data_IF_087336192863
#
_entry.id   IF_087336192863
#
_cell.length_a   1.000
_cell.length_b   1.000
_cell.length_c   1.000
_cell.angle_alpha   90.00
_cell.angle_beta   90.00
_cell.angle_gamma   90.00
#
_symmetry.space_group_name_H-M   'P 1'
#
loop_
_entity.id
_entity.type
_entity.pdbx_description
1 polymer ?
#
# COMPACT_ATOMS: atom_id res chain seq x y z
N UNK A 1 -21.72 -0.53 -10.21
CA UNK A 1 -20.41 -0.40 -9.95
C UNK A 1 -20.00 1.05 -10.72
N UNK A 2 -19.07 1.69 -10.31
CA UNK A 2 -19.26 2.96 -10.38
C UNK A 2 -17.42 3.23 -10.41
N UNK A 3 -16.79 3.76 -11.06
CA UNK A 3 -15.41 4.41 -11.32
C UNK A 3 -14.91 5.47 -10.19
N UNK A 4 -14.71 6.08 -8.91
CA UNK A 4 -14.58 6.42 -8.40
C UNK A 4 -13.20 7.60 -8.72
N UNK A 5 -13.09 9.03 -9.32
CA UNK A 5 -11.96 9.62 -9.61
C UNK A 5 -11.75 10.58 -7.91
N UNK A 6 -10.22 10.95 -7.97
CA UNK A 6 -9.98 12.15 -6.87
C UNK A 6 -8.62 12.59 -7.78
N UNK A 7 -8.71 13.82 -7.46
CA UNK A 7 -7.76 14.67 -7.55
C UNK A 7 -7.51 15.58 -6.80
N UNK A 8 -6.25 15.78 -6.74
CA UNK A 8 -5.12 17.18 -5.78
C UNK A 8 -4.46 17.44 -6.29
N UNK A 9 -4.27 18.62 -6.63
CA UNK A 9 -3.51 19.20 -7.81
C UNK A 9 -3.09 20.32 -6.39
N UNK A 10 -1.38 20.87 -6.89
CA UNK A 10 -0.44 21.60 -6.09
C UNK A 10 0.69 21.79 -7.44
N UNK A 11 0.33 23.25 -7.70
CA UNK A 11 1.69 23.76 -8.35
C UNK A 11 1.87 25.42 -7.97
N UNK A 12 3.19 25.49 -7.76
CA UNK A 12 3.30 27.04 -7.49
C UNK A 12 4.03 27.62 -8.47
N UNK A 13 4.46 28.87 -8.43
CA UNK A 13 5.43 29.72 -8.84
C UNK A 13 6.70 29.26 -9.19
N UNK A 14 6.80 29.48 -7.30
CA UNK A 14 8.44 29.44 -6.70
C UNK A 14 8.46 29.06 -5.75
N UNK A 15 9.56 28.43 -5.21
CA UNK A 15 9.70 28.16 -3.66
C UNK A 15 9.38 28.71 -2.38
N UNK A 16 9.03 30.31 -2.55
CA UNK A 16 8.91 31.43 -1.64
C UNK A 16 7.46 31.99 -1.54
N UNK A 17 6.77 31.25 -2.89
CA UNK A 17 5.45 31.57 -3.05
C UNK A 17 4.61 31.59 -1.76
N UNK A 18 4.06 30.08 -1.09
CA UNK A 18 3.56 30.30 -0.16
C UNK A 18 3.74 30.84 1.28
N UNK A 19 5.12 31.48 1.33
CA UNK A 19 5.86 32.69 2.46
C UNK A 19 6.30 34.10 2.06
N UNK A 20 6.01 34.44 0.67
CA UNK A 20 5.35 35.93 0.72
C UNK A 20 3.96 36.28 1.08
N UNK A 21 3.36 35.19 0.71
CA UNK A 21 1.95 35.41 0.80
C UNK A 21 1.59 35.22 2.61
N UNK A 22 2.32 34.94 3.51
CA UNK A 22 2.19 35.07 4.66
C UNK A 22 2.18 36.38 5.26
N UNK A 23 3.05 37.57 4.46
CA UNK A 23 3.36 38.38 4.95
C UNK A 23 3.34 39.71 3.85
N UNK A 24 1.70 40.79 4.34
CA UNK A 24 1.46 41.69 3.01
C UNK A 24 2.33 43.39 3.98
N UNK A 25 3.07 43.47 3.23
CA UNK A 25 3.98 44.82 3.48
C UNK A 25 2.89 46.08 4.32
N UNK A 26 1.35 46.36 4.13
CA UNK A 26 0.63 47.12 4.03
C UNK A 26 -0.69 46.65 5.03
N UNK A 27 -0.60 46.31 5.47
CA UNK A 27 -2.09 45.73 6.84
C UNK A 27 -3.22 45.63 6.26
N UNK A 28 -3.74 45.14 4.81
CA UNK A 28 -4.40 44.53 4.53
C UNK A 28 -4.67 43.11 4.99
N UNK A 29 -5.73 42.48 5.26
CA UNK A 29 -5.99 41.35 5.57
C UNK A 29 -6.84 40.78 3.83
N UNK A 30 -6.05 40.34 3.00
CA UNK A 30 -7.16 39.93 1.78
C UNK A 30 -6.37 38.07 2.37
N UNK A 31 -6.69 37.29 3.38
CA UNK A 31 -6.23 36.01 3.55
C UNK A 31 -7.67 35.07 3.21
N UNK A 32 -7.34 34.45 2.10
CA UNK A 32 -8.14 33.17 2.35
C UNK A 32 -7.21 32.20 3.79
N UNK A 33 -8.67 31.46 4.04
CA UNK A 33 -7.90 30.64 5.08
C UNK A 33 -7.88 29.43 4.29
N UNK A 34 -6.28 29.25 4.24
CA UNK A 34 -6.26 27.45 2.94
C UNK A 34 -6.08 26.57 3.98
N UNK A 35 -6.51 26.37 5.30
CA UNK A 35 -7.06 25.15 6.13
C UNK A 35 -8.28 25.32 6.28
N UNK A 36 -9.01 26.64 5.89
CA UNK A 36 -10.78 26.41 5.98
C UNK A 36 -11.19 26.11 4.55
N UNK A 37 -10.23 26.71 3.43
CA UNK A 37 -10.76 26.62 2.08
C UNK A 37 -10.20 25.48 1.46
N UNK A 38 -8.94 24.95 1.39
CA UNK A 38 -8.48 23.82 0.42
C UNK A 38 -8.04 22.68 1.79
N UNK A 39 -8.33 23.08 3.18
CA UNK A 39 -8.29 21.49 3.78
C UNK A 39 -6.59 21.18 4.24
N UNK A 40 -5.62 21.97 3.67
CA UNK A 40 -4.39 22.06 3.64
C UNK A 40 -3.20 22.36 4.83
N UNK A 41 -2.99 21.62 5.85
CA UNK A 41 -2.13 21.89 7.18
C UNK A 41 -0.98 23.19 6.61
N UNK A 42 -0.72 23.60 7.88
CA UNK A 42 0.34 24.34 7.96
C UNK A 42 1.64 24.19 7.71
N UNK A 43 2.43 22.92 7.98
CA UNK A 43 2.96 22.11 7.76
C UNK A 43 3.63 21.75 5.99
N UNK A 44 2.82 21.67 5.25
CA UNK A 44 2.66 21.62 3.64
C UNK A 44 2.93 22.89 3.26
N UNK A 45 2.75 24.30 4.07
CA UNK A 45 3.23 25.32 3.24
C UNK A 45 4.98 25.32 3.27
N UNK A 46 5.40 24.42 4.10
CA UNK A 46 6.81 24.59 4.15
C UNK A 46 7.71 23.25 3.22
N UNK A 47 6.65 22.74 2.54
CA UNK A 47 7.17 21.52 2.08
C UNK A 47 7.96 21.90 1.21
N UNK A 48 9.36 21.19 0.50
CA UNK A 48 10.09 21.73 -0.47
C UNK A 48 9.46 20.72 -1.89
N UNK A 49 8.34 20.13 -1.30
CA UNK A 49 7.61 19.34 -2.43
C UNK A 49 6.47 19.82 -2.36
N UNK A 50 5.87 20.34 -4.06
CA UNK A 50 4.41 20.11 -4.41
C UNK A 50 3.54 18.74 -4.94
N UNK A 51 3.03 18.12 -4.54
CA UNK A 51 2.53 16.86 -5.02
C UNK A 51 0.78 17.41 -5.61
N UNK A 52 1.06 16.65 -7.40
CA UNK A 52 -0.30 16.74 -8.00
C UNK A 52 -0.62 15.14 -8.12
N UNK A 53 -1.49 14.66 -7.62
CA UNK A 53 -1.98 13.27 -8.07
C UNK A 53 -3.25 12.53 -8.24
N UNK A 54 -3.47 12.08 -9.50
CA UNK A 54 -4.95 11.49 -9.56
C UNK A 54 -5.01 10.08 -9.58
N UNK A 55 -6.11 9.70 -8.85
CA UNK A 55 -6.41 8.37 -8.55
C UNK A 55 -7.58 8.25 -9.08
N UNK A 56 -7.98 6.56 -10.14
CA UNK A 56 -8.53 6.04 -10.28
C UNK A 56 -9.10 4.80 -9.50
N UNK A 57 -10.16 4.39 -9.25
CA UNK A 57 -10.50 3.39 -8.31
C UNK A 57 -11.94 2.46 -8.88
N UNK A 58 -12.06 1.40 -8.86
CA UNK A 58 -12.92 0.59 -9.17
C UNK A 58 -12.67 -0.63 -8.48
N UNK A 59 -13.93 -0.75 -7.66
CA UNK A 59 -14.43 -2.13 -6.73
C UNK A 59 -15.47 -2.98 -7.18
N UNK A 60 -15.01 -3.96 -7.01
CA UNK A 60 -16.03 -4.70 -7.54
C UNK A 60 -16.24 -5.52 -6.13
N UNK A 61 -17.02 -6.95 -5.79
CA UNK A 61 -17.59 -7.44 -4.68
C UNK A 61 -16.58 -8.32 -4.20
N UNK A 62 -15.32 -8.97 -5.04
CA UNK A 62 -14.33 -9.84 -4.67
C UNK A 62 -12.97 -9.19 -6.02
N UNK A 63 -13.18 -8.03 -6.12
CA UNK A 63 -11.89 -7.32 -6.67
C UNK A 63 -11.69 -5.54 -7.17
N UNK A 64 -10.67 -5.27 -6.12
CA UNK A 64 -10.17 -3.81 -6.20
C UNK A 64 -9.09 -3.67 -7.30
N UNK A 65 -9.60 -2.35 -8.15
CA UNK A 65 -8.62 -1.68 -9.35
C UNK A 65 -7.97 -0.36 -8.90
N UNK A 66 -7.22 0.21 -8.90
CA UNK A 66 -6.72 1.24 -8.70
C UNK A 66 -5.51 1.88 -9.26
N UNK A 67 -5.70 2.47 -9.80
CA UNK A 67 -4.84 3.39 -10.70
C UNK A 67 -4.38 4.47 -10.38
N UNK A 68 -3.05 5.41 -10.41
CA UNK A 68 -2.70 6.18 -9.94
C UNK A 68 -1.46 7.20 -10.94
N UNK A 69 -1.13 8.16 -10.59
CA UNK A 69 -0.14 9.37 -11.13
C UNK A 69 0.04 10.25 -10.14
N UNK A 70 1.18 10.33 -9.94
CA UNK A 70 1.54 11.65 -9.09
C UNK A 70 3.03 12.00 -9.74
N UNK A 71 2.97 13.38 -9.72
CA UNK A 71 3.92 14.83 -10.14
C UNK A 71 4.55 15.03 -8.87
N UNK A 72 5.22 15.67 -8.73
CA UNK A 72 6.50 16.07 -7.60
C UNK A 72 6.85 17.19 -8.33
N UNK A 73 6.50 18.70 -8.19
CA UNK A 73 7.32 20.03 -8.44
C UNK A 73 8.41 20.14 -7.01
N UNK A 74 9.54 20.51 -7.16
CA UNK A 74 10.41 21.33 -6.63
C UNK A 74 11.02 22.27 -6.77
N UNK A 75 10.27 23.21 -6.70
CA UNK A 75 10.19 24.97 -6.75
C UNK A 75 11.76 25.83 -6.71
N UNK A 76 12.48 24.78 -5.94
CA UNK A 76 13.90 24.78 -5.20
C UNK A 76 14.62 24.95 -6.96
N UNK A 77 14.36 24.53 -8.03
CA UNK A 77 15.03 23.95 -9.01
C UNK A 77 16.03 23.68 -9.20
N UNK A 78 16.60 22.17 -9.01
CA UNK A 78 17.48 21.43 -8.83
C UNK A 78 17.57 20.86 -10.24
N UNK A 79 19.23 21.19 -10.66
CA UNK A 79 19.91 21.10 -12.09
C UNK A 79 20.31 19.70 -12.44
N UNK A 80 19.94 18.55 -11.53
CA UNK A 80 19.72 17.42 -11.27
C UNK A 80 18.68 17.06 -10.52
N UNK A 81 17.81 16.71 -11.10
CA UNK A 81 16.44 16.32 -10.29
C UNK A 81 16.10 14.99 -10.20
N UNK A 82 16.70 14.21 -8.82
CA UNK A 82 16.46 12.82 -8.92
C UNK A 82 14.95 12.30 -8.12
N UNK A 83 14.20 13.44 -7.80
CA UNK A 83 12.85 12.95 -7.37
C UNK A 83 12.28 11.83 -8.21
N UNK A 84 11.76 11.11 -7.54
CA UNK A 84 11.10 9.79 -7.90
C UNK A 84 9.46 10.16 -8.57
N UNK A 85 8.82 10.08 -9.93
CA UNK A 85 7.73 10.71 -10.60
C UNK A 85 6.69 9.30 -10.60
N UNK A 86 5.72 8.96 -9.99
CA UNK A 86 5.39 7.78 -10.70
C UNK A 86 4.35 8.10 -11.40
N UNK A 87 4.41 8.52 -12.92
CA UNK A 87 3.86 8.63 -13.78
C UNK A 87 2.57 7.39 -13.87
N UNK A 88 2.86 6.70 -13.59
CA UNK A 88 1.71 5.79 -14.03
C UNK A 88 1.71 4.62 -12.70
N UNK A 89 0.91 4.28 -12.00
CA UNK A 89 0.86 3.06 -11.12
C UNK A 89 -0.54 2.64 -11.33
N UNK A 90 -0.68 0.93 -11.44
CA UNK A 90 -1.74 0.25 -11.03
C UNK A 90 -1.72 -0.78 -10.36
N UNK A 91 -2.29 -1.23 -9.26
CA UNK A 91 -2.89 -1.76 -8.50
C UNK A 91 -3.97 -2.61 -8.59
N UNK A 92 -4.12 -4.28 -8.53
CA UNK A 92 -4.95 -4.84 -8.22
C UNK A 92 -4.92 -5.70 -7.59
N UNK A 93 -6.37 -5.88 -6.70
CA UNK A 93 -6.23 -6.96 -5.91
C UNK A 93 -7.36 -7.34 -5.81
N UNK A 94 -7.32 -9.29 -5.96
CA UNK A 94 -8.49 -10.36 -5.37
C UNK A 94 -8.29 -10.85 -4.42
N UNK A 95 -10.18 -10.52 -4.04
CA UNK A 95 -10.04 -11.12 -2.75
C UNK A 95 -10.04 -12.90 -2.56
N UNK A 96 -9.70 -13.42 -1.80
CA UNK A 96 -9.54 -14.79 -1.67
C UNK A 96 -10.71 -15.44 -1.71
N UNK A 97 -11.04 -16.21 -3.33
CA UNK A 97 -12.00 -17.07 -3.50
C UNK A 97 -12.01 -18.52 -3.70
N UNK A 98 -12.91 -19.38 -3.05
CA UNK A 98 -12.94 -20.58 -3.07
C UNK A 98 -12.68 -21.23 -4.55
N UNK A 99 -11.78 -21.73 -4.90
CA UNK A 99 -11.42 -22.53 -6.14
C UNK A 99 -12.76 -23.87 -6.66
N UNK A 100 -13.56 -23.57 -7.73
CA UNK A 100 -14.67 -24.49 -7.30
C UNK A 100 -14.48 -26.00 -7.58
N UNK A 101 -14.71 -26.55 -6.63
CA UNK A 101 -14.49 -28.33 -6.46
C UNK A 101 -13.74 -28.59 -5.25
N UNK A 102 -13.14 -27.30 -4.63
CA UNK A 102 -11.68 -27.57 -3.99
C UNK A 102 -12.26 -26.74 -2.36
N UNK A 103 -11.70 -27.55 -1.70
CA UNK A 103 -11.21 -26.71 -0.21
C UNK A 103 -10.40 -25.95 -0.04
N UNK A 104 -10.04 -24.78 -1.18
CA UNK A 104 -8.99 -24.69 -1.42
C UNK A 104 -9.80 -23.05 -1.75
N UNK A 105 -8.82 -21.83 -1.09
CA UNK A 105 -9.34 -20.37 -1.76
C UNK A 105 -7.84 -19.69 -2.36
N UNK A 106 -7.83 -18.88 -3.93
CA UNK A 106 -7.06 -18.67 -4.33
C UNK A 106 -6.86 -17.05 -4.27
N UNK A 107 -6.19 -16.31 -3.91
CA UNK A 107 -5.92 -14.74 -3.58
C UNK A 107 -4.73 -14.09 -4.88
N UNK A 108 -5.06 -13.41 -5.11
CA UNK A 108 -3.87 -12.29 -6.31
C UNK A 108 -3.68 -10.99 -6.00
N UNK A 109 -2.34 -10.30 -5.65
CA UNK A 109 -2.18 -9.23 -6.00
C UNK A 109 -1.15 -8.81 -7.07
N UNK A 110 -1.62 -7.54 -7.57
CA UNK A 110 -0.64 -7.24 -8.41
C UNK A 110 -0.38 -5.48 -9.08
N UNK A 111 0.99 -5.43 -8.67
CA UNK A 111 0.85 -3.95 -8.67
C UNK A 111 2.26 -3.31 -9.46
N UNK A 112 1.87 -2.31 -10.19
CA UNK A 112 3.03 -1.86 -11.51
C UNK A 112 2.88 -1.19 -11.36
N UNK A 113 4.32 -0.34 -11.69
CA UNK A 113 4.71 1.35 -11.14
C UNK A 113 5.44 1.38 -13.00
N UNK A 114 5.28 2.46 -12.97
CA UNK A 114 6.28 3.40 -14.00
C UNK A 114 6.83 4.50 -13.30
N UNK A 115 7.77 4.58 -13.05
CA UNK A 115 8.91 5.72 -12.22
C UNK A 115 9.81 6.69 -12.87
N UNK A 116 9.23 7.53 -13.09
CA UNK A 116 10.05 8.66 -14.06
C UNK A 116 11.00 9.91 -13.07
N UNK A 117 12.10 9.89 -13.60
CA UNK A 117 13.39 10.60 -12.71
C UNK A 117 13.51 11.82 -14.16
N UNK A 118 14.24 12.96 -13.86
CA UNK A 118 14.38 13.78 -14.50
C UNK A 118 16.20 13.34 -15.26
N UNK A 119 16.52 12.74 -13.57
CA UNK A 119 18.20 12.26 -13.53
C UNK A 119 18.16 11.33 -12.68
N UNK A 120 18.67 10.39 -13.08
CA UNK A 120 18.83 8.75 -12.65
C UNK A 120 18.21 7.94 -12.67
N UNK A 121 18.08 6.57 -12.10
CA UNK A 121 17.09 5.63 -12.30
C UNK A 121 15.86 5.68 -12.57
N UNK A 122 15.37 5.70 -13.62
CA UNK A 122 13.96 5.58 -14.27
C UNK A 122 13.20 4.21 -14.77
N UNK A 123 12.46 3.84 -14.64
CA UNK A 123 11.74 2.34 -14.93
C UNK A 123 10.44 1.39 -14.84
N UNK A 124 10.38 0.26 -15.22
CA UNK A 124 9.10 -0.26 -14.77
C UNK A 124 9.36 -1.31 -13.47
N UNK A 125 8.35 -1.48 -12.49
CA UNK A 125 8.35 -2.20 -11.94
C UNK A 125 6.58 -3.37 -11.83
N UNK A 126 6.83 -4.31 -12.01
CA UNK A 126 5.79 -5.42 -11.58
C UNK A 126 5.87 -6.31 -10.69
N UNK A 127 5.14 -5.83 -9.56
CA UNK A 127 4.94 -7.25 -8.24
C UNK A 127 3.81 -7.97 -8.42
N UNK A 128 3.79 -9.22 -8.47
CA UNK A 128 2.88 -10.61 -8.71
C UNK A 128 3.00 -11.47 -7.75
N UNK A 129 2.05 -11.57 -7.07
CA UNK A 129 1.78 -12.58 -5.33
C UNK A 129 0.45 -13.18 -5.46
N UNK A 130 0.27 -14.30 -6.39
CA UNK A 130 -0.64 -15.14 -6.31
C UNK A 130 -0.39 -15.82 -4.81
N UNK A 131 -1.75 -16.17 -3.91
CA UNK A 131 -1.76 -17.04 -2.86
C UNK A 131 -2.40 -17.62 -2.95
N UNK A 132 -2.50 -18.84 -2.21
CA UNK A 132 -3.81 -20.27 -1.76
C UNK A 132 -3.45 -20.21 -0.08
N UNK A 133 -5.18 -20.34 -0.26
CA UNK A 133 -5.48 -20.39 1.47
C UNK A 133 -6.38 -21.52 1.42
N UNK A 134 -5.72 -22.49 2.43
CA UNK A 134 -7.10 -23.79 3.30
C UNK A 134 -7.07 -23.56 4.30
N UNK A 135 -8.91 -23.32 4.61
CA UNK A 135 -9.54 -23.24 5.78
C UNK A 135 -9.97 -24.70 6.27
N UNK A 136 -9.45 -25.10 6.92
CA UNK A 136 -10.47 -26.36 7.66
C UNK A 136 -11.08 -26.50 8.74
N UNK A 137 -12.43 -26.92 9.41
CA UNK A 137 -12.51 -26.69 10.44
C UNK A 137 -12.74 -28.22 10.75
N UNK A 138 -11.83 -28.38 12.30
CA UNK A 138 -11.93 -29.59 12.89
C UNK A 138 -12.96 -29.59 13.72
N UNK A 139 -14.13 -30.13 13.77
CA UNK A 139 -15.68 -30.45 14.63
C UNK A 139 -15.87 -28.88 14.81
N UNK A 140 -16.51 -28.54 15.69
CA UNK A 140 -16.93 -27.19 15.94
C UNK A 140 -16.75 -25.89 16.62
N UNK A 141 -15.68 -26.18 16.99
CA UNK A 141 -15.02 -25.28 17.85
C UNK A 141 -13.01 -24.93 17.11
N UNK A 142 -12.66 -25.92 15.96
CA UNK A 142 -11.44 -25.80 15.83
C UNK A 142 -11.27 -25.10 14.75
N UNK A 143 -10.49 -24.37 14.26
CA UNK A 143 -10.13 -23.88 12.68
C UNK A 143 -8.64 -23.62 12.47
N UNK A 144 -8.40 -24.71 11.66
CA UNK A 144 -7.22 -24.64 11.22
C UNK A 144 -7.33 -24.01 9.62
N UNK A 145 -5.98 -23.23 9.12
CA UNK A 145 -5.75 -22.00 8.17
C UNK A 145 -4.75 -21.99 7.79
N UNK A 146 -4.17 -22.59 6.83
CA UNK A 146 -2.82 -22.49 6.05
C UNK A 146 -2.91 -21.89 4.78
N UNK A 147 -1.57 -20.87 5.16
CA UNK A 147 -1.70 -20.11 3.57
C UNK A 147 -0.17 -20.52 3.10
N UNK A 148 -0.33 -20.39 1.57
CA UNK A 148 1.12 -20.61 0.96
C UNK A 148 0.69 -19.75 0.17
N UNK A 149 2.05 -18.72 -0.49
CA UNK A 149 1.93 -17.61 -1.44
C UNK A 149 3.62 -17.66 -2.28
N UNK A 150 3.63 -16.70 -2.86
CA UNK A 150 4.81 -16.66 -3.79
C UNK A 150 4.90 -14.92 -4.50
N UNK A 151 5.65 -14.26 -4.33
CA UNK A 151 5.68 -13.18 -4.86
C UNK A 151 7.18 -13.01 -5.94
N UNK A 152 6.63 -12.27 -6.91
CA UNK A 152 7.86 -12.12 -7.78
C UNK A 152 7.75 -10.49 -8.06
N UNK A 153 8.94 -9.88 -7.94
CA UNK A 153 9.35 -8.82 -8.03
C UNK A 153 10.06 -8.38 -9.86
N UNK A 154 9.78 -7.93 -10.25
CA UNK A 154 9.98 -7.60 -12.14
C UNK A 154 10.62 -6.37 -12.27
N UNK A 155 12.06 -5.99 -12.25
CA UNK A 155 11.79 -4.15 -12.71
C UNK A 155 13.42 -4.01 -13.64
N UNK A 156 12.64 -3.18 -14.36
CA UNK A 156 13.44 -3.18 -15.84
C UNK A 156 13.87 -1.06 -15.76
N UNK A 157 15.02 -0.99 -15.69
CA UNK A 157 15.23 0.14 -15.61
C UNK A 157 16.22 0.54 -16.59
N UNK A 158 16.16 2.35 -16.90
CA UNK A 158 17.67 2.60 -17.39
C UNK A 158 18.36 4.17 -16.25
N UNK A 159 19.57 3.58 -16.32
CA UNK A 159 20.03 4.36 -15.39
C UNK A 159 21.07 5.25 -16.50
N UNK A 160 20.85 6.75 -16.33
CA UNK A 160 21.15 8.18 -17.20
C UNK A 160 22.73 8.31 -16.94
N UNK A 161 23.16 7.80 -15.82
CA UNK A 161 24.99 7.61 -15.25
C UNK A 161 25.65 7.13 -15.70
N UNK A 162 25.15 5.93 -15.69
CA UNK A 162 26.23 4.69 -16.55
C UNK A 162 25.64 4.63 -17.98
N UNK A 163 24.90 5.24 -18.41
CA UNK A 163 24.39 4.62 -19.77
C UNK A 163 23.87 3.49 -20.02
N UNK A 164 23.08 2.50 -19.66
CA UNK A 164 22.42 1.57 -19.75
C UNK A 164 21.27 0.99 -19.02
N UNK A 165 20.59 0.04 -19.67
CA UNK A 165 19.35 -0.45 -19.17
C UNK A 165 19.55 -1.85 -18.37
N UNK A 166 18.88 -2.26 -16.97
CA UNK A 166 19.09 -3.40 -16.54
C UNK A 166 17.76 -3.82 -16.00
N UNK A 167 17.57 -5.04 -15.85
CA UNK A 167 16.78 -5.66 -15.94
C UNK A 167 16.74 -6.38 -14.31
N UNK A 168 16.05 -6.70 -12.87
CA UNK A 168 16.20 -7.31 -11.87
C UNK A 168 15.04 -7.93 -11.52
N UNK A 169 15.25 -9.10 -11.46
CA UNK A 169 13.79 -10.03 -10.66
C UNK A 169 14.48 -10.56 -9.53
N UNK A 170 13.44 -10.36 -8.53
CA UNK A 170 13.33 -10.83 -7.51
C UNK A 170 12.40 -11.87 -6.43
N UNK A 171 13.00 -12.83 -5.59
CA UNK A 171 11.54 -13.92 -5.24
C UNK A 171 11.29 -14.04 -3.92
N UNK A 172 10.23 -13.79 -3.37
CA UNK A 172 9.91 -14.31 -2.02
C UNK A 172 8.79 -15.28 -2.14
N UNK A 173 9.07 -16.25 -1.11
CA UNK A 173 7.95 -16.82 -0.05
C UNK A 173 7.39 -16.78 0.82
N UNK A 174 6.05 -17.09 0.97
CA UNK A 174 5.33 -16.77 2.37
C UNK A 174 4.86 -18.28 2.51
N UNK A 175 4.47 -18.48 3.61
CA UNK A 175 3.71 -19.64 4.43
C UNK A 175 3.15 -19.20 5.52
N UNK A 176 1.54 -19.53 6.01
CA UNK A 176 0.97 -19.32 7.45
C UNK A 176 0.37 -20.70 7.78
N UNK A 177 0.52 -20.63 9.06
CA UNK A 177 -0.31 -21.51 9.60
C UNK A 177 -1.10 -21.33 11.26
N UNK A 178 -2.29 -20.93 10.70
CA UNK A 178 -2.95 -20.85 12.16
C UNK A 178 -3.74 -21.49 12.35
N UNK A 179 -3.74 -21.62 14.06
CA UNK A 179 -4.55 -22.84 14.60
C UNK A 179 -5.55 -21.58 15.50
N UNK A 180 -6.90 -21.55 15.67
CA UNK A 180 -7.69 -21.23 16.55
C UNK A 180 -8.74 -21.78 16.97
N UNK A 181 -8.99 -21.49 18.13
CA UNK A 181 -10.50 -22.25 18.78
C UNK A 181 -11.39 -21.28 19.36
N UNK A 182 -12.72 -21.25 19.72
CA UNK A 182 -13.87 -20.88 20.06
C UNK A 182 -14.05 -21.59 21.34
N UNK A 183 -13.92 -20.92 22.58
CA UNK A 183 -14.78 -21.08 23.54
C UNK A 183 -15.50 -20.13 24.05
N UNK A 184 -16.95 -20.55 24.46
CA UNK A 184 -17.89 -19.80 25.18
C UNK A 184 -18.83 -20.29 26.22
N UNK A 185 -19.28 -19.46 27.44
CA UNK A 185 -19.69 -19.66 28.42
C UNK A 185 -21.11 -18.72 28.39
N UNK A 186 -21.72 -19.07 28.64
CA UNK A 186 -23.01 -18.24 29.37
C UNK A 186 -23.16 -18.15 30.67
N UNK A 187 -23.59 -17.13 31.31
CA UNK A 187 -23.67 -17.05 32.72
C UNK A 187 -24.72 -16.32 33.29
N UNK A 188 -25.35 -16.91 33.69
CA UNK A 188 -26.79 -16.25 34.66
C UNK A 188 -26.32 -15.65 35.66
N UNK A 189 -26.52 -14.21 35.43
CA UNK A 189 -26.26 -13.05 36.72
C UNK A 189 -27.75 -12.59 37.26
N UNK A 190 -28.46 -13.55 37.11
CA UNK A 190 -29.78 -12.64 37.91
C UNK A 190 -29.88 -11.64 38.28
N UNK A 191 -29.65 -10.79 37.45
CA UNK A 191 -29.93 -9.04 38.06
C UNK A 191 -31.34 -8.84 37.30
N UNK A 192 -31.83 -7.64 37.82
CA UNK A 192 -33.10 -7.33 37.67
C UNK A 192 -33.03 -6.27 35.79
N UNK A 193 -31.67 -5.94 35.36
CA UNK A 193 -31.43 -5.62 33.96
C UNK A 193 -31.10 -6.53 33.07
N UNK A 194 -30.32 -7.65 33.63
CA UNK A 194 -29.45 -8.37 33.13
C UNK A 194 -29.87 -9.90 33.47
N UNK A 195 -30.65 -10.88 32.72
CA UNK A 195 -30.44 -12.14 33.16
C UNK A 195 -29.22 -13.06 32.34
N UNK A 196 -28.23 -12.75 31.30
CA UNK A 196 -26.99 -13.65 31.16
C UNK A 196 -26.51 -13.14 30.33
N UNK A 197 -25.31 -13.57 30.71
CA UNK A 197 -23.98 -12.93 29.82
C UNK A 197 -23.45 -14.05 29.32
N UNK A 198 -22.86 -13.50 28.33
CA UNK A 198 -22.29 -14.50 27.20
C UNK A 198 -20.80 -14.24 27.00
N UNK A 199 -20.03 -15.10 27.54
CA UNK A 199 -18.79 -14.76 27.41
C UNK A 199 -18.06 -15.51 26.03
N UNK A 200 -16.89 -14.87 25.29
CA UNK A 200 -16.53 -15.48 23.93
C UNK A 200 -14.76 -14.88 24.53
N UNK A 201 -14.29 -16.54 23.62
CA UNK A 201 -12.85 -16.37 23.79
C UNK A 201 -12.02 -17.37 22.79
N UNK A 202 -11.03 -16.03 22.08
CA UNK A 202 -10.91 -16.93 21.04
C UNK A 202 -9.69 -17.11 20.91
N UNK A 203 -9.04 -17.67 21.63
CA UNK A 203 -7.35 -18.38 21.44
C UNK A 203 -6.95 -19.05 20.66
N UNK A 204 -5.79 -18.06 19.81
CA UNK A 204 -4.85 -17.99 18.12
C UNK A 204 -4.10 -18.76 18.47
N UNK A 205 -2.81 -19.31 17.74
CA UNK A 205 -1.66 -19.72 17.61
C UNK A 205 -1.17 -19.31 15.81
N UNK A 206 -0.43 -18.30 15.43
CA UNK A 206 -0.02 -18.45 14.07
C UNK A 206 1.11 -19.01 13.81
N UNK A 207 1.45 -19.63 12.98
CA UNK A 207 3.15 -19.85 12.67
C UNK A 207 3.12 -18.60 11.45
N UNK A 208 4.17 -17.96 11.00
CA UNK A 208 4.82 -17.08 9.83
C UNK A 208 6.21 -17.22 9.41
N UNK A 209 6.20 -17.77 8.19
CA UNK A 209 7.41 -18.09 7.17
C UNK A 209 7.33 -17.48 5.88
N UNK A 210 8.93 -16.28 5.98
CA UNK A 210 8.28 -15.54 4.74
C UNK A 210 10.36 -15.35 4.84
N UNK A 211 10.86 -16.19 3.26
CA UNK A 211 12.00 -16.30 2.88
C UNK A 211 12.29 -15.36 1.00
N UNK A 212 13.48 -14.68 1.44
CA UNK A 212 13.14 -13.77 0.05
C UNK A 212 14.90 -14.52 -0.18
N UNK A 213 14.85 -14.70 -1.44
CA UNK A 213 16.12 -15.31 -2.52
C UNK A 213 17.01 -14.43 -3.10
N UNK A 214 16.64 -13.15 -3.09
CA UNK A 214 17.53 -11.99 -3.55
C UNK A 214 17.78 -10.68 -2.95
N UNK A 215 17.81 -10.82 -1.76
CA UNK A 215 17.37 -9.48 -0.70
C UNK A 215 19.10 -8.59 -1.02
N UNK A 216 19.87 -9.46 -1.22
CA UNK A 216 21.18 -8.91 -1.96
C UNK A 216 21.24 -8.24 -3.06
N UNK A 217 20.03 -8.41 -3.83
CA UNK A 217 20.15 -7.77 -5.18
C UNK A 217 19.76 -6.37 -5.60
N UNK A 218 20.39 -5.36 -6.32
CA UNK A 218 20.26 -3.61 -5.38
C UNK A 218 18.80 -3.79 -6.39
N UNK A 219 17.81 -2.41 -5.74
CA UNK A 219 16.63 -2.33 -6.42
C UNK A 219 17.03 -0.32 -6.67
N UNK A 220 16.52 -0.19 -7.37
CA UNK A 220 16.43 1.00 -7.46
C UNK A 220 15.53 1.61 -6.67
N UNK A 221 14.54 1.21 -6.02
CA UNK A 221 13.12 2.12 -5.89
C UNK A 221 12.80 0.89 -4.42
N UNK A 222 11.92 1.23 -3.70
CA UNK A 222 11.40 0.19 -2.56
C UNK A 222 10.27 -0.43 -2.87
N UNK A 223 10.83 -1.42 -2.73
CA UNK A 223 8.68 -2.31 -3.13
C UNK A 223 7.95 -2.70 -2.04
N UNK A 224 6.75 -2.88 -2.12
CA UNK A 224 5.85 -3.47 -1.19
C UNK A 224 6.41 -5.15 -0.35
N UNK A 225 7.46 -5.59 -1.00
CA UNK A 225 7.63 -7.21 -0.24
C UNK A 225 8.97 -6.51 0.62
N UNK A 226 9.67 -5.36 0.48
CA UNK A 226 11.14 -5.11 0.89
C UNK A 226 10.20 -4.78 2.65
N UNK A 227 9.26 -4.29 2.66
CA UNK A 227 8.18 -3.58 4.01
C UNK A 227 8.30 -4.90 5.05
N UNK A 228 8.25 -5.82 5.09
CA UNK A 228 8.04 -7.16 5.66
C UNK A 228 8.86 -7.72 6.09
N UNK A 229 10.29 -7.73 5.15
CA UNK A 229 11.40 -8.22 5.69
C UNK A 229 11.48 -10.16 5.96
N UNK A 230 11.84 -10.56 6.52
CA UNK A 230 12.26 -12.08 6.50
C UNK A 230 11.40 -12.39 7.81
N UNK A 231 10.63 -13.73 7.81
CA UNK A 231 9.98 -13.89 8.66
C UNK A 231 10.32 -15.61 9.29
N UNK A 232 9.98 -15.60 10.56
CA UNK A 232 10.26 -17.50 11.45
C UNK A 232 9.91 -17.40 12.64
N UNK A 233 8.73 -16.94 12.69
CA UNK A 233 7.81 -16.78 14.05
C UNK A 233 6.86 -17.51 14.26
N UNK A 234 6.57 -17.44 16.03
CA UNK A 234 4.91 -18.05 16.14
C UNK A 234 4.49 -16.71 16.98
#
# INVERSE_FOLDING_TARGET
MGITARLDADVVSDQDYLKEFEHGLTGFNTRPDYESEFSRPVEEIRSPFRRSTLRLERDGENHSLQAGSSFYQRPEGFRNDTTPEPVAGLYYNMLPRFIHGLPLAFSLQGDYDYIWRDFGIKGHSLSLSPGLIYPVWSGKYMRFETAAGYTRDMQWFDNDTTGGTDNISRDMYYGSARVSTLLERVFDVDSESVKRVKHKIVPALTYEYRSHRDKEKFSPWFEAMDEEGSANRV
#
